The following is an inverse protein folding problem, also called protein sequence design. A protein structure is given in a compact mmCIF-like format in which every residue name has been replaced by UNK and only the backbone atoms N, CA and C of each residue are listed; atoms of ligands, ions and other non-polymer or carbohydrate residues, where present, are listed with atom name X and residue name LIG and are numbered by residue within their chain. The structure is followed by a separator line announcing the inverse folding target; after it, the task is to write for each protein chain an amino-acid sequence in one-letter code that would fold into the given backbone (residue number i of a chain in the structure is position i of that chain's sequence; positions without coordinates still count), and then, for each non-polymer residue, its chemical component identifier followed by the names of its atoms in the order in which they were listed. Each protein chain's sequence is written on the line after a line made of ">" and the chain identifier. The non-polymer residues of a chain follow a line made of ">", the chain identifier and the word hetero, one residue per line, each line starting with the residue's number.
data_IF_879273865815
#
_entry.id   IF_879273865815
#
_cell.length_a   1.000
_cell.length_b   1.000
_cell.length_c   1.000
_cell.angle_alpha   90.00
_cell.angle_beta   90.00
_cell.angle_gamma   90.00
#
_symmetry.space_group_name_H-M   'P 1'
#
loop_
_entity.id
_entity.type
_entity.pdbx_description
1 polymer ?
#
# COMPACT_ATOMS: atom_id res chain seq x y z
N UNK A 1 -0.51 3.41 31.30
CA UNK A 1 0.05 2.50 30.67
C UNK A 1 0.54 2.53 29.20
N UNK A 2 2.16 2.37 29.25
CA UNK A 2 2.66 3.29 27.69
C UNK A 2 2.80 1.78 26.88
N UNK A 3 1.94 1.89 25.90
CA UNK A 3 1.67 0.72 24.98
C UNK A 3 2.84 0.82 23.84
N UNK A 4 4.00 1.57 23.77
CA UNK A 4 4.52 2.11 22.85
C UNK A 4 5.74 0.80 23.05
N UNK A 5 5.89 0.45 23.86
CA UNK A 5 6.79 -0.62 24.38
C UNK A 5 6.77 -2.03 23.74
N UNK A 6 5.19 -2.27 23.82
CA UNK A 6 4.63 -3.45 22.48
C UNK A 6 4.87 -3.23 20.92
N UNK A 7 5.46 -1.89 20.36
CA UNK A 7 5.15 -2.03 19.13
C UNK A 7 6.90 -2.34 18.31
N UNK A 8 6.22 -2.68 17.50
CA UNK A 8 7.74 -3.05 16.82
C UNK A 8 8.47 -2.52 16.77
N UNK A 9 9.63 -2.45 16.14
CA UNK A 9 10.56 -1.48 16.14
C UNK A 9 10.78 -1.24 14.61
N UNK A 10 11.19 -0.08 13.94
CA UNK A 10 12.15 -0.25 12.38
C UNK A 10 12.77 -0.84 12.02
N UNK A 11 13.83 -1.08 12.83
CA UNK A 11 14.75 -1.99 12.87
C UNK A 11 14.53 -3.90 12.25
N UNK A 12 13.14 -3.86 13.21
CA UNK A 12 12.70 -5.31 13.10
C UNK A 12 11.99 -5.28 12.17
N UNK A 13 10.96 -4.51 11.84
CA UNK A 13 10.45 -4.42 10.12
C UNK A 13 12.03 -4.56 8.82
N UNK A 14 13.04 -3.76 8.76
CA UNK A 14 13.92 -3.98 8.24
C UNK A 14 14.45 -5.28 8.06
N UNK A 15 14.28 -6.00 8.80
CA UNK A 15 14.92 -7.15 9.35
C UNK A 15 14.31 -8.19 8.48
N UNK A 16 12.25 -7.77 8.69
CA UNK A 16 11.37 -8.59 7.91
C UNK A 16 11.47 -8.41 6.23
N UNK A 17 11.46 -6.98 6.04
CA UNK A 17 12.02 -7.12 4.26
C UNK A 17 13.07 -7.55 3.76
N UNK A 18 14.12 -7.96 4.48
CA UNK A 18 15.05 -8.59 4.14
C UNK A 18 14.93 -10.14 3.71
N UNK A 19 14.11 -10.33 5.31
CA UNK A 19 13.93 -12.00 4.81
C UNK A 19 12.87 -12.23 3.80
N UNK A 20 11.99 -11.11 3.55
CA UNK A 20 11.15 -11.30 2.17
C UNK A 20 11.50 -10.89 1.31
N UNK A 21 12.24 -10.35 1.13
CA UNK A 21 13.04 -10.23 -0.26
C UNK A 21 13.91 -11.41 -0.49
N UNK A 22 14.69 -12.19 0.48
CA UNK A 22 15.54 -13.43 0.07
C UNK A 22 14.64 -14.52 -0.19
N UNK A 23 13.06 -14.53 0.34
CA UNK A 23 12.00 -15.74 0.34
C UNK A 23 11.71 -15.31 -1.08
N UNK A 24 11.18 -14.22 -1.53
CA UNK A 24 10.37 -14.04 -2.84
C UNK A 24 11.42 -14.57 -3.71
N UNK A 25 12.96 -14.26 -4.07
CA UNK A 25 13.98 -15.02 -4.92
C UNK A 25 14.64 -16.19 -4.86
N UNK A 26 14.00 -16.90 -3.85
CA UNK A 26 14.24 -18.52 -3.07
C UNK A 26 12.98 -18.90 -4.25
N UNK A 27 11.61 -18.38 -4.29
CA UNK A 27 11.07 -19.07 -4.98
C UNK A 27 10.56 -18.50 -6.70
N UNK A 28 11.22 -17.58 -6.89
CA UNK A 28 11.38 -17.32 -8.27
C UNK A 28 13.11 -17.41 -8.88
N UNK A 29 13.91 -18.10 -8.74
CA UNK A 29 14.86 -18.87 -9.22
C UNK A 29 15.10 -18.22 -10.44
N UNK A 30 14.80 -18.02 -11.52
CA UNK A 30 14.41 -17.78 -13.00
C UNK A 30 15.07 -16.16 -12.64
N UNK A 31 15.09 -15.13 -11.78
CA UNK A 31 15.09 -14.21 -11.85
C UNK A 31 15.56 -13.59 -10.60
N UNK A 32 16.50 -12.18 -10.74
CA UNK A 32 17.20 -11.90 -10.03
C UNK A 32 16.61 -10.63 -9.18
N UNK A 33 17.16 -10.16 -7.88
CA UNK A 33 16.83 -8.12 -7.90
C UNK A 33 17.20 -7.47 -8.85
N UNK A 34 18.32 -7.82 -9.79
CA UNK A 34 19.34 -7.39 -10.30
C UNK A 34 17.91 -6.94 -11.77
N UNK A 35 17.70 -7.98 -12.27
CA UNK A 35 17.10 -8.06 -12.89
C UNK A 35 16.04 -7.13 -13.12
N UNK A 36 15.20 -7.20 -11.70
CA UNK A 36 14.01 -6.44 -11.08
C UNK A 36 14.77 -5.34 -11.12
N UNK A 37 15.72 -4.88 -10.31
CA UNK A 37 15.62 -3.12 -10.65
C UNK A 37 16.12 -3.02 -12.09
N UNK A 38 16.75 -3.45 -12.82
CA UNK A 38 17.39 -3.15 -14.13
C UNK A 38 15.79 -2.67 -15.07
N UNK A 39 15.03 -3.75 -14.86
CA UNK A 39 13.78 -3.47 -15.35
C UNK A 39 12.95 -2.20 -14.95
N UNK A 40 12.90 -1.82 -13.68
CA UNK A 40 12.08 -1.04 -13.01
C UNK A 40 12.66 0.35 -13.21
N UNK A 41 14.32 0.36 -12.91
CA UNK A 41 15.30 1.57 -14.10
C UNK A 41 14.76 2.29 -15.15
N UNK A 42 14.34 0.73 -16.11
CA UNK A 42 14.37 1.43 -17.46
C UNK A 42 12.51 1.96 -17.71
N UNK A 43 12.15 1.39 -16.62
CA UNK A 43 10.48 2.01 -16.37
C UNK A 43 10.71 3.43 -16.28
N UNK A 44 11.02 3.77 -14.86
CA UNK A 44 10.92 4.76 -14.82
C UNK A 44 11.91 6.24 -15.18
N UNK A 45 12.99 5.96 -16.10
CA UNK A 45 14.11 6.27 -16.54
C UNK A 45 14.65 7.08 -15.40
N UNK A 46 15.09 6.00 -13.94
CA UNK A 46 15.65 6.41 -12.45
C UNK A 46 16.41 5.62 -11.69
N UNK A 47 17.31 5.65 -11.05
CA UNK A 47 17.39 4.38 -9.98
C UNK A 47 17.11 4.42 -9.03
N UNK A 48 17.10 2.83 -8.59
CA UNK A 48 15.42 2.19 -8.27
C UNK A 48 16.86 1.55 -7.00
N UNK A 49 15.93 1.90 -5.66
CA UNK A 49 16.30 0.89 -4.46
C UNK A 49 14.74 0.50 -3.89
N UNK A 50 15.61 -0.93 -3.31
CA UNK A 50 14.10 -1.75 -2.74
C UNK A 50 13.42 -0.26 -1.33
N UNK A 51 12.72 -0.99 -1.66
CA UNK A 51 11.56 -0.34 -0.50
C UNK A 51 11.52 -0.76 1.23
N UNK A 52 12.00 0.00 1.78
CA UNK A 52 12.01 -0.09 3.35
C UNK A 52 10.84 -1.19 3.65
N UNK A 53 9.64 -1.22 3.41
CA UNK A 53 8.66 -2.46 3.71
C UNK A 53 8.45 -3.02 2.00
N UNK A 54 8.39 -4.37 1.99
CA UNK A 54 8.46 -5.03 1.52
C UNK A 54 7.25 -6.32 1.38
N UNK A 55 6.69 -6.37 0.55
CA UNK A 55 5.45 -7.19 0.27
C UNK A 55 5.68 -9.16 0.84
N UNK A 56 4.80 -9.63 0.90
CA UNK A 56 5.28 -11.15 1.46
C UNK A 56 5.19 -11.42 0.22
N UNK A 57 4.26 -11.57 -1.26
CA UNK A 57 4.20 -12.21 -2.46
C UNK A 57 4.30 -11.29 -3.25
N UNK A 58 5.44 -10.52 -3.01
CA UNK A 58 6.02 -9.31 -4.01
C UNK A 58 7.05 -8.26 -3.77
N UNK A 59 7.84 -8.26 -4.49
CA UNK A 59 9.16 -7.29 -4.25
C UNK A 59 8.93 -5.77 -4.85
N UNK A 60 9.07 -4.69 -4.02
CA UNK A 60 9.13 -3.19 -4.57
C UNK A 60 10.18 -2.79 -4.31
N UNK A 61 10.29 -1.85 -5.47
CA UNK A 61 11.20 -1.05 -5.46
C UNK A 61 10.84 0.32 -5.61
N UNK A 62 11.66 1.39 -4.95
CA UNK A 62 11.45 3.06 -5.17
C UNK A 62 12.29 3.63 -6.52
N UNK A 63 11.91 4.54 -7.12
CA UNK A 63 12.45 5.13 -7.94
C UNK A 63 12.35 6.81 -7.46
N UNK A 64 12.72 7.51 -8.03
CA UNK A 64 12.94 9.06 -7.31
C UNK A 64 13.25 9.43 -9.13
N UNK A 65 11.45 9.06 -9.83
CA UNK A 65 11.76 9.90 -10.82
C UNK A 65 11.09 11.41 -11.13
N UNK A 66 12.38 11.95 -10.85
CA UNK A 66 12.07 13.56 -11.02
C UNK A 66 10.56 14.16 -9.85
N UNK A 67 10.05 14.61 -10.52
CA UNK A 67 8.38 15.10 -9.54
C UNK A 67 7.83 14.61 -8.95
N UNK A 68 8.06 12.87 -8.72
CA UNK A 68 6.78 12.18 -8.78
C UNK A 68 7.85 10.65 -8.27
N UNK A 69 7.42 10.36 -6.79
CA UNK A 69 8.17 9.33 -6.41
C UNK A 69 7.02 7.91 -7.14
N UNK A 70 7.44 6.96 -7.41
CA UNK A 70 7.47 5.94 -8.21
C UNK A 70 7.57 4.51 -7.43
N UNK A 71 7.02 3.62 -7.50
CA UNK A 71 7.38 2.01 -7.15
C UNK A 71 6.99 1.44 -8.00
N UNK A 72 7.48 0.41 -8.47
CA UNK A 72 7.70 -0.37 -9.67
C UNK A 72 7.31 -2.07 -8.53
N UNK A 73 6.26 -2.73 -8.26
CA UNK A 73 6.06 -3.48 -7.78
C UNK A 73 6.25 -4.91 -8.66
N UNK A 74 6.74 -6.04 -7.98
CA UNK A 74 6.81 -7.33 -8.74
C UNK A 74 6.02 -8.11 -7.87
N UNK A 75 4.93 -8.94 -8.92
CA UNK A 75 3.75 -9.54 -7.72
C UNK A 75 4.30 -11.53 -8.82
N UNK A 76 4.07 -12.55 -7.57
CA UNK A 76 3.92 -13.60 -8.34
C UNK A 76 2.22 -13.55 -8.76
N UNK A 77 1.31 -13.18 -8.71
CA UNK A 77 -0.18 -13.02 -8.84
C UNK A 77 -0.24 -11.87 -9.31
N UNK A 78 -1.27 -12.15 -10.27
CA UNK A 78 -1.63 -10.34 -11.15
C UNK A 78 -2.53 -10.17 -10.08
N UNK A 79 -2.83 -8.44 -10.07
CA UNK A 79 -3.58 -7.36 -9.43
C UNK A 79 -4.54 -7.31 -9.88
N UNK A 80 -5.67 -7.39 -9.72
CA UNK A 80 -6.94 -7.25 -10.52
C UNK A 80 -7.34 -6.00 -10.95
N UNK A 81 -6.68 -4.75 -11.53
CA UNK A 81 -6.47 -3.65 -12.05
C UNK A 81 -7.93 -2.86 -12.35
N UNK A 82 -9.02 -3.68 -12.42
CA UNK A 82 -10.43 -2.90 -12.05
C UNK A 82 -10.93 -2.30 -10.94
N UNK A 83 -10.34 -3.23 -10.49
CA UNK A 83 -10.80 -3.40 -8.47
C UNK A 83 -9.93 -2.44 -7.75
N UNK A 84 -8.78 -2.40 -8.28
CA UNK A 84 -8.00 -1.16 -8.05
C UNK A 84 -8.19 0.15 -8.51
N UNK A 85 -9.09 0.42 -9.53
CA UNK A 85 -9.18 1.85 -10.70
C UNK A 85 -10.71 2.12 -9.91
N UNK A 86 -11.58 0.93 -9.71
CA UNK A 86 -12.81 1.15 -8.98
C UNK A 86 -12.49 1.80 -7.49
N UNK A 87 -11.67 1.35 -6.98
CA UNK A 87 -11.03 1.51 -5.76
C UNK A 87 -10.60 3.41 -5.69
N UNK A 88 -9.80 3.20 -6.70
CA UNK A 88 -9.63 4.82 -6.86
C UNK A 88 -11.07 5.65 -7.13
N UNK A 89 -11.98 5.38 -8.05
CA UNK A 89 -13.01 6.13 -7.88
C UNK A 89 -13.54 6.55 -6.68
N UNK A 90 -13.95 5.41 -5.91
CA UNK A 90 -14.16 5.61 -4.91
C UNK A 90 -13.66 6.41 -3.43
N UNK A 91 -12.20 6.25 -3.09
CA UNK A 91 -11.50 6.50 -1.99
C UNK A 91 -10.29 7.53 -3.06
N UNK A 92 -10.58 7.96 -4.11
CA UNK A 92 -10.05 9.71 -4.63
C UNK A 92 -8.35 9.44 -4.35
N UNK A 93 -7.77 10.23 -3.56
CA UNK A 93 -6.60 10.45 -3.52
C UNK A 93 -5.74 9.73 -2.38
N UNK A 94 -6.58 8.78 -2.10
CA UNK A 94 -6.24 7.59 -1.01
C UNK A 94 -5.75 6.19 -1.29
N UNK A 95 -6.30 6.06 -2.80
CA UNK A 95 -5.16 5.39 -3.58
C UNK A 95 -4.55 5.38 -4.89
N UNK A 96 -3.28 5.26 -4.64
CA UNK A 96 -2.38 6.08 -5.85
C UNK A 96 -2.77 5.32 -6.74
N UNK A 97 -2.15 5.92 -8.29
CA UNK A 97 -2.14 5.49 -9.57
C UNK A 97 -1.72 3.80 -9.26
N UNK A 98 -2.31 2.81 -10.41
CA UNK A 98 -1.66 2.23 -10.66
C UNK A 98 -1.23 1.78 -12.10
N UNK A 99 -0.48 0.96 -12.75
CA UNK A 99 -0.82 0.97 -14.25
C UNK A 99 -0.15 -0.37 -14.11
N UNK A 100 -0.91 -2.12 -15.01
CA UNK A 100 0.06 -2.64 -15.26
C UNK A 100 1.11 -2.64 -16.36
N UNK A 101 2.32 -3.18 -15.90
CA UNK A 101 3.95 -2.70 -17.18
C UNK A 101 3.86 -4.36 -17.36
N UNK A 102 3.46 -4.84 -17.56
CA UNK A 102 3.38 -6.65 -18.51
C UNK A 102 4.06 -7.23 -17.58
N UNK A 103 5.05 -8.55 -17.92
CA UNK A 103 5.54 -9.60 -16.89
C UNK A 103 7.42 -9.34 -17.15
N UNK A 104 7.31 -10.08 -16.34
CA UNK A 104 9.20 -10.09 -16.64
C UNK A 104 9.75 -11.30 -15.78
N UNK A 105 9.50 -12.35 -17.13
CA UNK A 105 9.80 -13.85 -16.45
C UNK A 105 8.22 -14.36 -16.36
N UNK A 106 7.99 -14.52 -15.11
CA UNK A 106 6.80 -15.07 -14.24
C UNK A 106 6.48 -14.16 -13.12
N UNK A 107 6.99 -13.22 -13.01
CA UNK A 107 6.58 -12.10 -12.50
C UNK A 107 5.74 -10.99 -12.74
N UNK A 108 4.47 -10.20 -12.31
CA UNK A 108 3.77 -9.20 -13.18
C UNK A 108 4.11 -8.27 -12.52
N UNK A 109 4.07 -6.82 -13.27
CA UNK A 109 5.01 -5.74 -12.78
C UNK A 109 3.56 -4.71 -13.00
N UNK A 110 3.83 -3.81 -11.98
CA UNK A 110 2.95 -3.06 -11.97
C UNK A 110 3.55 -1.70 -11.18
N UNK A 111 3.76 -0.65 -12.13
CA UNK A 111 4.08 0.85 -11.37
C UNK A 111 2.60 1.78 -10.87
N UNK A 112 2.98 1.73 -9.79
CA UNK A 112 2.52 2.63 -8.36
C UNK A 112 3.06 4.00 -7.90
N UNK A 113 2.25 5.16 -7.81
CA UNK A 113 2.86 6.11 -7.18
C UNK A 113 3.20 6.40 -5.87
N UNK A 114 4.49 6.55 -5.37
CA UNK A 114 4.61 6.54 -3.90
C UNK A 114 3.90 7.20 -3.55
N UNK A 115 3.14 6.61 -2.33
CA UNK A 115 2.74 7.69 -1.31
C UNK A 115 3.63 8.10 -0.39
N UNK A 116 3.60 9.28 -0.02
CA UNK A 116 4.87 9.94 0.37
C UNK A 116 4.61 9.53 1.99
N UNK A 117 5.56 9.51 3.20
CA UNK A 117 5.51 9.13 4.43
C UNK A 117 6.18 7.98 4.75
N UNK A 118 6.42 7.75 6.30
CA UNK A 118 6.84 6.74 6.65
C UNK A 118 5.58 5.71 6.67
N UNK A 119 5.68 3.86 6.41
CA UNK A 119 5.17 3.42 6.56
C UNK A 119 4.54 3.48 7.84
N UNK A 120 3.57 2.69 8.37
CA UNK A 120 2.75 2.67 9.89
C UNK A 120 3.49 2.17 10.56
N UNK A 121 3.25 0.45 10.39
CA UNK A 121 4.56 -0.22 10.65
C UNK A 121 5.82 0.08 11.41
N UNK A 122 6.59 0.73 10.09
CA UNK A 122 7.78 1.13 10.56
C UNK A 122 7.74 2.73 11.53
N UNK A 123 6.54 3.66 11.60
CA UNK A 123 6.59 4.73 12.33
C UNK A 123 5.38 4.22 14.00
N UNK A 124 5.00 3.11 14.02
CA UNK A 124 4.71 2.90 15.26
C UNK A 124 4.80 3.20 16.47
N UNK A 125 5.87 2.91 16.67
CA UNK A 125 6.27 2.66 18.29
C UNK A 125 6.83 4.50 18.37
N UNK A 126 7.23 5.18 17.16
CA UNK A 126 7.99 6.60 17.36
C UNK A 126 6.09 7.47 17.71
N UNK A 127 5.31 7.28 16.79
CA UNK A 127 3.64 7.80 16.72
C UNK A 127 3.11 7.43 18.41
N UNK A 128 3.57 6.35 18.56
CA UNK A 128 2.63 6.37 20.27
C UNK A 128 3.75 6.93 20.99
N UNK A 129 4.65 7.31 20.93
CA UNK A 129 5.53 8.00 21.69
C UNK A 129 4.84 9.73 22.36
N UNK A 130 4.64 10.29 24.08
CA UNK A 130 3.75 11.20 24.05
C UNK A 130 3.90 12.84 23.63
N UNK A 131 5.30 12.20 22.91
CA UNK A 131 5.62 13.63 22.12
C UNK A 131 4.78 13.58 20.68
N UNK A 132 4.60 12.89 20.02
CA UNK A 132 3.93 12.56 18.77
C UNK A 132 2.37 12.24 18.59
N UNK A 133 1.88 12.62 19.43
CA UNK A 133 0.39 13.20 20.08
C UNK A 133 -0.52 13.53 18.78
N UNK A 134 0.07 14.99 18.82
CA UNK A 134 -0.73 15.83 17.42
C UNK A 134 -0.27 14.69 15.93
N UNK A 135 0.43 14.15 15.94
CA UNK A 135 0.97 13.08 14.89
C UNK A 135 -0.41 12.02 15.17
N UNK A 136 -0.03 11.60 16.43
CA UNK A 136 -1.32 10.07 16.29
C UNK A 136 -2.63 11.06 15.83
N UNK A 137 -2.85 11.75 16.73
CA UNK A 137 -4.48 12.55 15.89
C UNK A 137 -4.78 12.73 14.54
N UNK A 138 -3.47 13.13 14.25
CA UNK A 138 -3.51 13.64 12.83
C UNK A 138 -3.69 12.16 11.82
N UNK A 139 -3.06 11.58 12.79
CA UNK A 139 -3.08 9.72 12.08
C UNK A 139 -4.33 8.93 12.56
N UNK A 140 -5.02 9.58 13.38
CA UNK A 140 -6.79 9.35 13.69
C UNK A 140 -7.68 9.42 12.75
N UNK A 141 -7.40 11.40 12.28
CA UNK A 141 -8.47 11.95 11.43
C UNK A 141 -8.63 11.21 9.76
N UNK A 142 -7.56 11.70 8.76
CA UNK A 142 -7.27 10.59 8.09
C UNK A 142 -7.89 9.52 7.25
N UNK A 143 -7.85 8.21 7.72
CA UNK A 143 -8.64 7.16 7.66
C UNK A 143 -9.97 6.73 8.12
N UNK A 144 -9.73 7.96 9.19
CA UNK A 144 -11.46 8.28 9.31
C UNK A 144 -12.23 8.95 8.10
N UNK A 145 -11.59 9.75 7.99
CA UNK A 145 -12.15 10.51 6.11
C UNK A 145 -11.72 9.31 5.04
N UNK A 146 -10.76 8.53 5.35
CA UNK A 146 -11.01 6.74 4.09
C UNK A 146 -12.05 6.07 3.94
N UNK A 147 -12.24 5.70 5.57
CA UNK A 147 -13.49 5.36 5.80
C UNK A 147 -15.08 5.62 4.92
N UNK A 148 -15.46 7.03 5.65
CA UNK A 148 -16.26 8.16 5.37
C UNK A 148 -16.00 8.05 3.50
N UNK A 149 -14.89 8.29 3.24
CA UNK A 149 -14.94 8.48 1.33
C UNK A 149 -15.65 7.50 0.68
N UNK A 150 -15.44 6.28 1.25
CA UNK A 150 -16.63 5.37 0.98
C UNK A 150 -18.08 6.03 0.50
N UNK A 151 -18.72 6.18 2.26
CA UNK A 151 -19.84 6.63 2.06
C UNK A 151 -20.13 7.74 1.54
N UNK A 152 -19.32 8.66 0.76
CA UNK A 152 -19.97 9.87 0.52
C UNK A 152 -19.41 9.60 -1.01
N UNK A 153 -18.53 9.29 -1.37
CA UNK A 153 -18.28 8.83 -2.96
C UNK A 153 -19.62 7.53 -3.46
N UNK A 154 -20.30 7.24 -2.43
CA UNK A 154 -21.46 6.65 -3.00
C UNK A 154 -22.45 6.57 -4.22
N UNK A 155 -22.47 8.16 -4.28
CA UNK A 155 -23.33 8.84 -5.44
C UNK A 155 -22.73 8.62 -6.71
N UNK A 156 -22.95 7.98 -7.48
CA UNK A 156 -22.42 7.67 -9.00
C UNK A 156 -22.63 6.38 -9.46
N UNK A 157 -22.93 5.12 -8.71
CA UNK A 157 -23.10 4.06 -9.57
C UNK A 157 -24.38 4.19 -9.63
N UNK A 158 -25.31 4.33 -10.93
CA UNK A 158 -26.30 3.96 -11.05
C UNK A 158 -26.83 2.62 -10.75
N UNK A 159 -27.30 2.78 -9.71
CA UNK A 159 -28.12 1.73 -8.97
C UNK A 159 -29.29 1.00 -10.33
N UNK A 160 -28.84 -0.37 -10.67
CA UNK A 160 -29.71 -1.07 -11.55
C UNK A 160 -31.16 -1.50 -10.29
N UNK A 161 -32.40 -1.45 -10.81
CA UNK A 161 -33.19 -1.33 -9.89
C UNK A 161 -33.59 -2.71 -8.81
N UNK A 162 -32.34 -3.33 -8.84
CA UNK A 162 -32.87 -5.01 -8.74
C UNK A 162 -31.95 -5.16 -7.14
N UNK A 163 -31.14 -3.97 -6.65
CA UNK A 163 -30.28 -4.07 -5.38
C UNK A 163 -30.69 -3.33 -4.38
N UNK A 164 -31.95 -3.07 -4.72
CA UNK A 164 -32.90 -2.16 -3.17
C UNK A 164 -33.64 -3.18 -1.78
N UNK A 165 -33.01 -3.96 -1.55
CA UNK A 165 -33.31 -4.81 -0.51
C UNK A 165 -32.58 -5.29 0.82
N UNK A 166 -31.20 -4.25 0.72
CA UNK A 166 -30.69 -5.01 2.10
C UNK A 166 -30.10 -3.54 2.39
N UNK A 167 -30.80 -2.76 2.52
CA UNK A 167 -30.47 -1.43 3.29
C UNK A 167 -31.30 -0.72 4.06
N UNK A 168 -31.36 -1.34 5.20
CA UNK A 168 -32.63 -1.27 6.52
C UNK A 168 -31.90 -2.39 7.91
N UNK A 169 -31.29 -1.56 8.53
CA UNK A 169 -30.51 -2.23 9.69
C UNK A 169 -29.56 -1.66 10.34
N UNK A 170 -30.43 -0.37 11.57
CA UNK A 170 -29.98 0.09 12.67
C UNK A 170 -28.33 0.19 12.64
N UNK A 171 -27.83 1.50 13.47
CA UNK A 171 -27.36 1.42 14.83
C UNK A 171 -26.17 0.58 14.81
N UNK A 172 -24.64 1.69 14.43
CA UNK A 172 -23.70 1.65 15.96
C UNK A 172 -22.55 2.43 15.50
N UNK A 173 -22.53 3.02 16.53
CA UNK A 173 -21.20 3.99 16.73
C UNK A 173 -20.63 3.34 17.00
N UNK A 174 -19.41 4.07 15.99
CA UNK A 174 -17.52 3.94 16.71
C UNK A 174 -17.02 4.33 15.86
N UNK A 175 -15.91 4.86 15.85
CA UNK A 175 -14.66 5.46 15.27
C UNK A 175 -13.68 4.73 15.18
N UNK A 176 -13.05 4.70 14.39
CA UNK A 176 -11.30 3.73 15.34
C UNK A 176 -10.53 4.16 13.23
N UNK A 177 -9.33 3.81 13.08
CA UNK A 177 -8.46 4.30 12.42
C UNK A 177 -7.24 2.96 12.10
N UNK A 178 -7.12 3.08 11.01
CA UNK A 178 -5.83 1.95 10.52
C UNK A 178 -5.69 1.52 8.83
N UNK A 179 -4.21 2.28 8.39
CA UNK A 179 -3.88 1.95 6.85
C UNK A 179 -3.11 0.33 6.92
N UNK A 180 -3.93 -0.45 5.82
CA UNK A 180 -3.47 -1.67 5.14
C UNK A 180 -4.47 -1.24 3.49
N UNK A 181 -3.19 -1.16 2.85
CA UNK A 181 -3.67 -1.45 1.47
C UNK A 181 -3.20 -2.85 1.48
N UNK A 182 -3.71 -4.00 0.40
CA UNK A 182 -3.62 -5.04 0.54
C UNK A 182 -2.10 -5.98 -0.43
N UNK A 183 -1.31 -5.82 1.28
CA UNK A 183 -0.04 -6.49 0.71
C UNK A 183 -0.22 -8.06 1.29
N UNK A 184 -1.28 -8.94 0.45
CA UNK A 184 -1.09 -10.14 0.51
C UNK A 184 -0.75 -10.63 -0.65
#
# INVERSE_FOLDING_TARGET
>A
MDISVHAVRAEDIDVLSTFQIANFFRQHKSITSDNCNHRAATITKSPVSPTLVQGQTSYNVAADAGHRLKVVQFRNSALNIDIVHQARQTYREFVPNCEFRGMLSDLYMYETDLVAGVAFYRARRQLLAPSMEQHLLRTVEDFARFFASAWTNRLGLKQSPDVALCIRGDRCDRVVRWRGWPLV
#
